data_IF_791119954019
#
_entry.id   IF_791119954019
#
_cell.length_a   1.000
_cell.length_b   1.000
_cell.length_c   1.000
_cell.angle_alpha   90.00
_cell.angle_beta   90.00
_cell.angle_gamma   90.00
#
_symmetry.space_group_name_H-M   'P 1'
#
loop_
_entity.id
_entity.type
_entity.pdbx_description
1 polymer ?
#
# COMPACT_ATOMS: atom_id res chain seq x y z
N UNK A 1 -30.98 -6.36 45.72
CA UNK A 1 -29.98 -5.32 45.54
C UNK A 1 -29.85 -4.85 43.65
N UNK A 2 -31.22 -4.08 43.73
CA UNK A 2 -31.84 -4.13 42.23
C UNK A 2 -31.19 -2.95 41.58
N UNK A 3 -30.76 -2.89 40.59
CA UNK A 3 -30.54 -1.73 39.39
C UNK A 3 -31.13 -2.40 37.88
N UNK A 4 -32.31 -2.35 37.47
CA UNK A 4 -33.01 -1.19 36.92
C UNK A 4 -32.22 -1.01 35.10
N UNK A 5 -32.83 -1.27 34.08
CA UNK A 5 -32.85 -0.95 33.07
C UNK A 5 -33.59 0.16 32.95
N UNK A 6 -33.36 1.26 32.11
CA UNK A 6 -34.06 2.27 31.58
C UNK A 6 -32.92 3.30 30.79
N UNK A 7 -32.54 3.90 29.96
CA UNK A 7 -33.63 4.00 28.47
C UNK A 7 -33.07 4.77 27.87
N UNK A 8 -32.80 4.78 26.11
CA UNK A 8 -33.06 5.91 25.77
C UNK A 8 -32.13 7.29 24.85
N UNK A 9 -31.50 7.02 23.79
CA UNK A 9 -31.52 8.09 23.18
C UNK A 9 -31.35 9.70 23.40
N UNK A 10 -30.17 9.67 22.62
CA UNK A 10 -30.58 10.61 20.97
C UNK A 10 -29.27 11.31 20.90
N UNK A 11 -28.43 11.32 19.21
CA UNK A 11 -27.77 12.13 18.43
C UNK A 11 -27.25 11.27 17.33
N UNK A 12 -28.74 11.44 16.75
CA UNK A 12 -28.59 11.63 14.97
C UNK A 12 -27.99 12.23 14.76
N UNK A 13 -26.72 12.58 14.24
CA UNK A 13 -26.37 13.06 13.21
C UNK A 13 -25.48 12.78 12.03
N UNK A 14 -26.50 13.08 11.11
CA UNK A 14 -25.73 12.39 9.46
C UNK A 14 -24.16 12.28 8.95
N UNK A 15 -23.27 11.15 9.22
CA UNK A 15 -22.47 11.42 8.19
C UNK A 15 -22.44 9.88 7.85
N UNK A 16 -23.08 10.14 6.26
CA UNK A 16 -23.26 9.29 5.09
C UNK A 16 -21.78 9.65 4.61
N UNK A 17 -21.25 8.41 4.72
CA UNK A 17 -19.82 8.09 3.93
C UNK A 17 -19.40 6.92 4.64
N UNK A 18 -19.56 5.67 3.59
CA UNK A 18 -18.84 4.37 3.37
C UNK A 18 -19.50 3.41 4.33
N UNK A 19 -20.97 2.80 4.32
CA UNK A 19 -20.95 1.02 4.66
C UNK A 19 -19.45 1.02 3.96
N UNK A 20 -18.59 0.26 5.14
CA UNK A 20 -17.95 -0.99 5.81
C UNK A 20 -18.21 -1.11 6.88
N UNK A 21 -19.01 -1.93 7.16
CA UNK A 21 -19.27 -2.88 8.27
C UNK A 21 -18.63 -3.46 9.77
N UNK A 22 -19.04 -2.76 10.26
CA UNK A 22 -19.12 -3.10 11.97
C UNK A 22 -19.33 -4.68 12.27
N UNK A 23 -18.22 -5.40 12.02
CA UNK A 23 -17.91 -6.62 11.88
C UNK A 23 -16.82 -7.13 12.37
N UNK A 24 -16.78 -6.67 13.77
CA UNK A 24 -15.94 -7.06 15.11
C UNK A 24 -16.53 -7.90 16.29
N UNK A 25 -17.01 -9.49 15.17
CA UNK A 25 -17.21 -10.41 16.27
C UNK A 25 -17.30 -11.76 15.62
N UNK A 26 -15.86 -11.99 14.78
CA UNK A 26 -15.45 -13.76 14.47
C UNK A 26 -14.53 -13.58 13.94
N UNK A 27 -13.26 -14.38 14.39
CA UNK A 27 -12.31 -14.40 14.15
C UNK A 27 -12.03 -14.80 12.79
N UNK A 28 -12.22 -14.55 11.19
CA UNK A 28 -11.88 -14.80 9.90
C UNK A 28 -11.96 -13.68 9.05
N UNK A 29 -10.68 -13.47 8.48
CA UNK A 29 -10.13 -12.60 7.57
C UNK A 29 -10.95 -12.21 6.64
N UNK A 30 -11.48 -10.89 6.48
CA UNK A 30 -12.50 -11.17 5.28
C UNK A 30 -11.50 -10.22 3.72
N UNK A 31 -10.89 -11.39 3.55
CA UNK A 31 -9.69 -11.27 2.35
C UNK A 31 -10.29 -11.03 1.65
N UNK A 32 -9.88 -10.16 0.14
CA UNK A 32 -11.08 -10.30 -1.16
C UNK A 32 -11.04 -11.46 -1.71
N UNK A 33 -11.61 -11.62 -2.76
CA UNK A 33 -12.11 -12.82 -3.29
C UNK A 33 -10.91 -12.66 -4.68
N UNK A 34 -10.26 -13.62 -5.13
CA UNK A 34 -9.53 -13.73 -6.78
C UNK A 34 -7.75 -13.28 -6.38
N UNK A 35 -7.46 -13.32 -5.03
CA UNK A 35 -6.46 -13.16 -4.51
C UNK A 35 -5.37 -14.70 -5.32
N UNK A 36 -4.19 -14.84 -5.96
CA UNK A 36 -3.48 -15.92 -6.01
C UNK A 36 -2.89 -15.58 -5.68
N UNK A 37 -2.23 -17.23 -4.99
CA UNK A 37 -1.42 -17.39 -4.15
C UNK A 37 -0.29 -18.13 -4.78
N UNK A 38 1.27 -18.36 -4.42
CA UNK A 38 1.81 -19.46 -5.31
C UNK A 38 1.82 -20.94 -4.21
N UNK A 39 2.40 -21.81 -5.15
CA UNK A 39 2.24 -23.09 -4.39
C UNK A 39 3.67 -23.18 -3.89
N UNK A 40 3.70 -24.60 -2.93
CA UNK A 40 4.79 -25.33 -2.47
C UNK A 40 5.20 -26.31 -3.38
N UNK A 41 6.49 -27.17 -2.97
CA UNK A 41 7.03 -27.74 -3.73
C UNK A 41 5.98 -29.02 -3.94
N UNK A 42 5.43 -29.45 -2.61
CA UNK A 42 4.22 -29.99 -2.55
C UNK A 42 2.66 -30.06 -3.35
N UNK A 43 2.82 -29.06 -4.36
CA UNK A 43 1.46 -28.00 -4.85
C UNK A 43 0.87 -27.91 -3.65
N UNK A 44 0.86 -28.09 -2.25
CA UNK A 44 0.14 -27.15 -1.41
C UNK A 44 0.06 -25.36 -1.41
N UNK A 45 -0.96 -24.65 -1.14
CA UNK A 45 -0.95 -23.01 -0.83
C UNK A 45 0.14 -22.62 -0.18
N UNK A 46 0.44 -21.68 -0.47
CA UNK A 46 1.72 -20.51 0.15
C UNK A 46 0.86 -19.58 0.17
N UNK A 47 0.41 -19.35 1.52
CA UNK A 47 -0.65 -17.91 1.86
C UNK A 47 0.15 -16.71 2.02
N UNK A 48 1.82 -17.04 2.80
CA UNK A 48 2.53 -16.43 2.56
C UNK A 48 2.67 -15.10 1.52
N UNK A 49 2.74 -15.97 0.07
CA UNK A 49 2.75 -15.44 -1.00
C UNK A 49 2.21 -15.04 -2.33
N UNK A 50 1.97 -13.94 -2.36
CA UNK A 50 0.80 -14.11 -3.47
C UNK A 50 0.99 -13.05 -4.55
N UNK A 51 0.61 -13.71 -5.69
CA UNK A 51 1.61 -13.65 -7.09
C UNK A 51 0.67 -13.18 -7.95
N UNK A 52 -0.90 -12.93 -7.66
CA UNK A 52 -1.69 -12.36 -8.53
C UNK A 52 -2.98 -11.74 -7.86
N UNK A 53 -4.13 -11.14 -8.76
CA UNK A 53 -5.23 -11.34 -8.82
C UNK A 53 -5.85 -11.24 -10.40
N UNK A 54 -7.37 -12.12 -9.73
CA UNK A 54 -8.55 -11.66 -10.88
C UNK A 54 -9.46 -11.45 -10.25
N UNK A 55 -9.69 -10.92 -9.37
CA UNK A 55 -10.99 -10.21 -8.41
C UNK A 55 -11.45 -9.26 -8.80
N UNK A 56 -12.78 -9.09 -9.33
CA UNK A 56 -13.42 -8.07 -9.68
C UNK A 56 -13.48 -6.68 -8.81
N UNK A 57 -13.46 -6.66 -7.64
CA UNK A 57 -13.40 -6.12 -6.65
C UNK A 57 -12.21 -5.05 -6.78
N UNK A 58 -12.39 -3.59 -6.84
CA UNK A 58 -11.23 -2.41 -6.66
C UNK A 58 -10.92 -2.25 -5.35
N UNK A 59 -11.28 -2.51 -4.24
CA UNK A 59 -11.25 -2.83 -2.80
C UNK A 59 -10.60 -3.57 -2.49
N UNK A 60 -9.42 -3.64 -2.14
CA UNK A 60 -8.12 -5.36 -1.80
C UNK A 60 -7.80 -5.49 -0.55
N UNK A 61 -8.39 -6.05 0.57
CA UNK A 61 -7.83 -6.50 1.58
C UNK A 61 -6.94 -7.54 1.72
N UNK A 62 -5.65 -7.26 1.44
CA UNK A 62 -4.72 -8.67 1.51
C UNK A 62 -4.42 -9.17 2.68
N UNK A 63 -4.70 -10.34 3.27
CA UNK A 63 -4.67 -11.17 4.16
C UNK A 63 -3.63 -11.21 5.12
N UNK A 64 -3.89 -11.32 6.48
CA UNK A 64 -2.71 -11.25 7.63
C UNK A 64 -1.36 -12.37 7.55
N UNK A 65 -2.29 -13.17 6.46
CA UNK A 65 -1.18 -14.38 6.84
C UNK A 65 0.17 -14.15 5.54
N UNK A 66 0.29 -12.83 4.19
CA UNK A 66 0.62 -12.61 3.28
C UNK A 66 1.76 -11.76 4.20
N UNK A 67 3.30 -12.78 3.78
CA UNK A 67 4.44 -11.46 4.07
C UNK A 67 4.86 -10.85 2.58
N UNK A 68 4.42 -11.82 1.74
CA UNK A 68 5.08 -10.82 0.18
C UNK A 68 4.15 -10.84 -0.76
N UNK A 69 4.18 -9.53 -1.60
CA UNK A 69 3.36 -9.18 -2.40
C UNK A 69 4.51 -9.30 -3.86
N UNK A 70 4.09 -10.53 -4.56
CA UNK A 70 4.76 -10.49 -6.02
C UNK A 70 5.45 -9.80 -6.77
N UNK A 71 5.39 -9.60 -7.76
CA UNK A 71 6.19 -9.08 -8.74
C UNK A 71 4.60 -8.85 -9.88
N UNK A 72 4.23 -7.40 -10.73
CA UNK A 72 2.53 -7.39 -10.74
C UNK A 72 1.82 -7.54 -10.10
N UNK A 73 1.65 -8.54 -8.91
CA UNK A 73 0.64 -9.02 -8.30
C UNK A 73 -0.67 -8.18 -8.55
N UNK A 74 -0.96 -6.69 -8.22
CA UNK A 74 -1.62 -6.33 -8.18
C UNK A 74 -2.16 -5.47 -9.54
N UNK A 75 -1.07 -5.22 -10.36
CA UNK A 75 -0.67 -4.47 -11.59
C UNK A 75 -1.99 -4.51 -12.68
N UNK A 76 -1.95 -3.20 -12.81
CA UNK A 76 -3.39 -2.99 -14.00
C UNK A 76 -5.03 -3.83 -13.78
N UNK A 77 -5.00 -3.18 -12.37
CA UNK A 77 -6.61 -3.40 -12.20
C UNK A 77 -7.61 -2.37 -11.44
N UNK A 78 -7.53 -1.14 -12.08
CA UNK A 78 -7.98 -0.68 -11.70
C UNK A 78 -8.62 -0.11 -10.36
N UNK A 79 -7.60 -0.77 -9.17
CA UNK A 79 -7.88 -0.69 -7.53
C UNK A 79 -7.99 0.76 -7.28
N UNK A 80 -8.92 1.39 -6.85
CA UNK A 80 -9.24 2.19 -5.34
C UNK A 80 -8.73 2.40 -4.33
N UNK A 81 -8.62 1.00 -3.55
CA UNK A 81 -7.78 1.11 -1.88
C UNK A 81 -7.30 -0.09 -2.29
N UNK A 82 -6.19 -0.05 -1.20
CA UNK A 82 -5.65 -1.63 -1.34
C UNK A 82 -5.15 -2.01 0.82
N UNK A 83 -5.80 -2.40 1.15
CA UNK A 83 -4.92 -2.75 2.76
C UNK A 83 -3.93 -3.45 2.83
N UNK A 84 -2.78 -3.22 2.74
CA UNK A 84 -1.80 -3.71 3.23
C UNK A 84 -1.42 -4.10 4.65
N UNK A 85 -1.49 -5.50 5.07
CA UNK A 85 -1.33 -5.98 6.48
C UNK A 85 0.24 -5.70 6.77
N UNK A 86 0.28 -5.89 8.52
CA UNK A 86 1.73 -5.52 9.22
C UNK A 86 2.62 -6.49 8.84
N UNK A 87 1.92 -7.94 8.53
CA UNK A 87 2.85 -8.82 7.85
C UNK A 87 3.82 -8.77 6.72
N UNK A 88 2.97 -8.02 5.89
CA UNK A 88 4.31 -7.70 4.99
C UNK A 88 5.65 -7.00 5.13
N UNK A 89 6.56 -8.23 4.09
CA UNK A 89 7.98 -6.83 4.67
C UNK A 89 8.12 -6.92 3.25
N UNK A 90 7.74 -7.34 2.07
CA UNK A 90 8.30 -7.19 0.35
C UNK A 90 7.25 -7.03 -0.43
N UNK A 91 7.08 -5.80 -1.16
CA UNK A 91 5.93 -5.78 -2.21
C UNK A 91 7.13 -5.68 -3.39
N UNK A 92 7.01 -6.47 -4.70
CA UNK A 92 7.28 -7.17 -5.71
C UNK A 92 7.58 -5.65 -6.99
N UNK A 93 8.22 -6.00 -7.68
CA UNK A 93 8.39 -5.08 -9.31
C UNK A 93 6.70 -4.72 -9.53
N UNK A 94 6.48 -3.43 -10.22
CA UNK A 94 4.99 -3.22 -10.42
C UNK A 94 4.15 -3.54 -9.54
N UNK A 95 4.04 -4.22 -8.20
CA UNK A 95 2.85 -4.92 -7.87
C UNK A 95 1.96 -4.26 -7.70
N UNK A 96 1.58 -3.36 -8.00
CA UNK A 96 0.32 -1.89 -7.16
C UNK A 96 0.59 -0.97 -8.60
N UNK A 97 1.04 -1.46 -9.88
CA UNK A 97 1.50 -0.50 -11.05
C UNK A 97 0.12 -0.15 -11.70
N UNK A 98 -0.02 1.20 -12.82
CA UNK A 98 -1.47 1.25 -13.59
C UNK A 98 -2.62 1.18 -12.55
N UNK A 99 -2.68 1.77 -11.70
CA UNK A 99 -4.03 1.78 -11.04
C UNK A 99 -4.75 2.95 -10.57
N UNK A 100 -5.72 2.86 -9.58
CA UNK A 100 -6.30 4.36 -9.46
C UNK A 100 -6.25 4.92 -7.96
N UNK A 101 -5.28 4.24 -7.23
CA UNK A 101 -4.70 4.27 -5.78
C UNK A 101 -4.57 5.90 -5.77
N UNK A 102 -5.48 6.03 -4.98
CA UNK A 102 -5.47 7.90 -3.75
C UNK A 102 -4.19 7.78 -2.94
N UNK A 103 -5.08 6.96 -2.18
CA UNK A 103 -3.98 6.40 -0.88
C UNK A 103 -3.40 5.29 -0.58
N UNK A 104 -2.17 5.17 0.08
CA UNK A 104 -1.75 3.61 0.14
C UNK A 104 -0.75 3.77 1.76
N UNK A 105 -1.27 3.29 2.62
CA UNK A 105 0.00 3.01 3.98
C UNK A 105 0.12 1.58 3.98
N UNK A 106 1.76 2.21 3.82
CA UNK A 106 2.86 0.93 3.65
C UNK A 106 3.29 0.69 4.70
N UNK A 107 3.07 -0.37 5.39
CA UNK A 107 3.27 -0.76 7.01
C UNK A 107 5.04 -0.58 6.96
N UNK A 108 5.22 -0.09 8.41
CA UNK A 108 6.91 -0.31 8.82
C UNK A 108 7.60 -1.21 8.46
N UNK A 109 7.11 -2.61 8.69
CA UNK A 109 7.40 -3.49 8.23
C UNK A 109 7.81 -3.76 7.11
N UNK A 110 8.13 -3.09 6.12
CA UNK A 110 8.16 -3.33 4.64
C UNK A 110 9.64 -2.93 4.85
N UNK A 111 10.20 -3.71 4.32
CA UNK A 111 11.93 -3.39 4.35
C UNK A 111 12.13 -3.58 2.71
N UNK A 112 11.27 -3.48 1.66
CA UNK A 112 11.91 -4.11 0.34
C UNK A 112 10.38 -3.57 -0.71
N UNK A 113 10.92 -2.25 -1.34
CA UNK A 113 10.13 -1.73 -2.58
C UNK A 113 10.36 -1.77 -3.50
N UNK A 114 10.10 -3.37 -4.90
CA UNK A 114 10.01 -3.36 -6.16
C UNK A 114 10.33 -2.45 -6.98
N UNK A 115 11.59 -1.92 -8.21
CA UNK A 115 10.87 -0.80 -9.09
C UNK A 115 9.63 -1.01 -9.74
N UNK A 116 9.03 0.26 -9.83
CA UNK A 116 7.48 0.74 -10.53
C UNK A 116 6.66 0.34 -9.37
N UNK A 117 6.95 -0.20 -7.88
CA UNK A 117 5.95 -0.86 -7.19
C UNK A 117 4.90 -0.33 -7.01
N UNK A 118 4.30 1.12 -7.21
CA UNK A 118 3.47 2.29 -7.09
C UNK A 118 3.43 3.09 -8.10
N UNK A 119 3.81 3.36 -9.62
CA UNK A 119 3.51 3.57 -11.21
C UNK A 119 2.50 3.80 -11.06
N UNK A 120 2.17 4.98 -11.64
CA UNK A 120 1.18 5.25 -12.80
C UNK A 120 -0.23 4.87 -11.44
N UNK A 121 -0.34 5.76 -10.67
CA UNK A 121 -1.74 6.07 -9.82
C UNK A 121 -2.28 7.37 -10.02
N UNK A 122 -3.22 7.27 -8.45
CA UNK A 122 -3.31 8.74 -8.35
C UNK A 122 -3.18 9.44 -6.86
N UNK A 123 -1.76 8.83 -6.56
CA UNK A 123 -1.07 8.48 -5.15
C UNK A 123 -1.12 10.38 -4.79
N UNK A 124 -2.07 10.89 -3.71
CA UNK A 124 -2.14 12.38 -3.34
C UNK A 124 -0.88 12.52 -2.14
N UNK A 125 -0.40 11.54 -1.39
CA UNK A 125 0.09 11.42 -0.46
C UNK A 125 0.63 10.51 0.17
N UNK A 126 1.95 9.80 0.51
CA UNK A 126 2.73 8.57 0.60
C UNK A 126 3.09 8.77 2.16
N UNK A 127 2.94 7.41 3.16
CA UNK A 127 4.20 7.80 4.32
C UNK A 127 4.90 6.61 3.92
N UNK A 128 6.09 6.34 3.99
CA UNK A 128 7.18 5.50 3.90
C UNK A 128 8.01 5.28 4.74
N UNK A 129 7.91 3.33 4.98
CA UNK A 129 8.62 2.81 6.28
C UNK A 129 9.89 3.16 7.12
N UNK A 130 9.92 3.68 7.60
CA UNK A 130 11.31 3.89 8.71
C UNK A 130 12.45 3.22 8.65
N UNK A 131 12.11 1.32 7.88
CA UNK A 131 13.02 0.57 7.60
C UNK A 131 13.44 0.64 5.94
N UNK A 132 12.51 1.44 5.11
CA UNK A 132 13.57 1.35 4.06
C UNK A 132 15.03 1.58 3.67
N UNK A 133 16.01 1.61 2.82
CA UNK A 133 17.20 1.41 2.72
C UNK A 133 16.89 2.14 1.25
N UNK A 134 16.63 1.88 0.28
CA UNK A 134 16.32 2.20 -0.87
C UNK A 134 15.33 1.98 -1.41
N UNK A 135 15.05 3.66 -2.01
CA UNK A 135 13.98 4.08 -2.89
C UNK A 135 14.21 3.82 -4.25
N UNK A 136 13.20 2.45 -4.89
CA UNK A 136 14.11 1.84 -6.49
C UNK A 136 13.42 2.67 -7.25
N UNK A 137 14.03 2.32 -8.35
CA UNK A 137 13.85 3.10 -9.86
C UNK A 137 12.18 3.65 -10.18
N UNK A 138 11.19 4.00 -10.62
CA UNK A 138 10.18 4.68 -10.84
C UNK A 138 9.29 4.25 -9.52
N UNK A 139 9.37 4.02 -8.46
CA UNK A 139 8.91 3.44 -7.61
C UNK A 139 7.08 5.10 -7.50
N UNK A 140 7.25 5.54 -7.88
CA UNK A 140 5.99 6.30 -7.37
C UNK A 140 5.99 7.34 -8.48
N UNK A 141 6.67 6.99 -10.17
CA UNK A 141 6.65 7.53 -10.90
C UNK A 141 5.20 7.98 -11.75
N UNK A 142 4.48 8.99 -11.90
CA UNK A 142 3.25 9.22 -13.02
C UNK A 142 1.91 9.71 -11.47
N UNK A 143 2.42 9.86 -10.21
CA UNK A 143 1.27 10.15 -9.55
C UNK A 143 0.97 11.52 -9.30
N UNK A 144 0.31 12.36 -7.68
CA UNK A 144 -0.09 13.31 -7.73
C UNK A 144 0.17 13.89 -5.94
N UNK A 145 1.29 13.01 -5.79
CA UNK A 145 2.54 13.33 -4.72
C UNK A 145 2.42 14.97 -4.29
N UNK A 146 2.23 15.87 -3.69
CA UNK A 146 2.48 17.08 -3.36
C UNK A 146 3.80 17.08 -1.67
N UNK A 147 3.67 16.63 -1.36
CA UNK A 147 4.98 16.21 -0.48
C UNK A 147 5.53 14.92 -0.01
N UNK A 148 6.67 14.80 -0.17
CA UNK A 148 7.15 13.52 0.72
C UNK A 148 8.58 13.76 1.26
N UNK A 149 8.29 13.30 2.78
CA UNK A 149 8.89 13.14 3.47
C UNK A 149 10.35 11.55 3.50
N UNK A 150 11.65 11.96 3.26
CA UNK A 150 12.73 10.58 3.27
C UNK A 150 12.98 10.25 4.39
N UNK A 151 12.68 8.79 4.44
CA UNK A 151 12.65 8.15 6.18
C UNK A 151 14.87 8.31 5.80
N UNK A 152 14.93 8.32 7.34
CA UNK A 152 16.38 8.77 7.87
C UNK A 152 17.45 7.07 7.18
N UNK A 153 16.15 6.37 7.32
CA UNK A 153 17.32 4.94 6.95
C UNK A 153 17.57 4.78 5.16
N UNK A 154 17.18 6.20 4.58
CA UNK A 154 17.09 5.73 2.81
C UNK A 154 18.75 6.96 2.85
N UNK A 155 19.43 5.34 1.73
CA UNK A 155 20.91 6.03 1.36
C UNK A 155 20.85 6.23 -0.36
N UNK A 156 19.97 5.60 -0.88
CA UNK A 156 19.81 5.93 -2.27
C UNK A 156 18.12 6.08 -3.15
N UNK A 157 17.68 7.11 -3.69
CA UNK A 157 16.68 7.16 -4.75
C UNK A 157 17.40 6.87 -6.04
N UNK A 158 16.27 5.96 -6.54
CA UNK A 158 16.37 5.86 -7.78
C UNK A 158 16.19 6.20 -9.12
N UNK A 159 16.27 6.03 -9.96
CA UNK A 159 16.08 6.62 -11.58
C UNK A 159 14.38 7.07 -11.24
N UNK A 160 14.50 8.27 -11.69
CA UNK A 160 12.67 8.32 -11.73
C UNK A 160 11.63 8.05 -10.48
N UNK A 161 12.31 8.03 -9.11
CA UNK A 161 11.57 7.45 -8.21
C UNK A 161 10.00 8.35 -7.98
N UNK A 162 10.49 9.69 -8.34
CA UNK A 162 8.85 10.65 -7.89
C UNK A 162 8.90 11.44 -9.52
N UNK A 163 8.88 10.95 -10.28
CA UNK A 163 9.55 11.91 -11.30
C UNK A 163 7.65 11.98 -11.91
N UNK A 164 6.85 12.99 -12.58
CA UNK A 164 6.17 13.14 -13.05
C UNK A 164 4.93 13.49 -11.87
N UNK A 165 5.39 14.04 -11.00
CA UNK A 165 4.37 14.62 -9.49
C UNK A 165 4.30 15.61 -9.09
N UNK A 166 3.55 16.33 -8.49
CA UNK A 166 3.50 17.52 -8.01
C UNK A 166 3.87 18.25 -6.69
N UNK A 167 5.48 17.66 -6.56
CA UNK A 167 6.39 17.71 -5.30
C UNK A 167 6.28 19.71 -5.32
N UNK A 168 5.76 19.94 -4.15
CA UNK A 168 6.37 21.90 -3.96
C UNK A 168 7.15 21.41 -2.62
N UNK A 169 7.00 20.28 -1.50
CA UNK A 169 7.90 20.24 -1.06
C UNK A 169 9.16 18.18 -0.99
N UNK A 170 9.82 18.21 -0.31
CA UNK A 170 11.00 17.90 -0.35
C UNK A 170 11.94 17.31 0.87
N UNK A 171 11.61 16.83 1.68
CA UNK A 171 12.58 16.73 2.79
C UNK A 171 13.82 15.05 2.43
N UNK A 172 14.57 15.25 2.36
CA UNK A 172 15.46 14.74 2.13
C UNK A 172 17.03 14.63 3.09
N UNK A 173 17.10 13.24 4.31
CA UNK A 173 17.92 13.41 5.25
C UNK A 173 19.48 13.49 4.27
N UNK A 174 19.87 13.40 5.23
CA UNK A 174 21.58 13.67 5.05
C UNK A 174 22.65 12.12 4.95
N UNK A 175 21.51 10.86 4.75
CA UNK A 175 21.97 9.58 4.38
C UNK A 175 21.43 9.31 3.61
N UNK A 176 20.94 10.52 2.49
CA UNK A 176 20.58 10.18 1.00
C UNK A 176 22.06 10.07 0.33
N UNK A 177 22.95 9.16 -0.01
CA UNK A 177 24.03 9.19 -0.50
C UNK A 177 24.23 9.37 -2.24
N UNK A 178 23.11 9.03 -2.88
CA UNK A 178 22.96 8.85 -4.16
C UNK A 178 21.62 9.03 -4.80
N UNK A 179 21.37 10.01 -6.00
CA UNK A 179 19.94 10.38 -5.74
C UNK A 179 19.96 9.93 -7.34
N UNK A 180 19.22 8.99 -8.37
CA UNK A 180 19.09 8.68 -9.64
C UNK A 180 18.75 10.21 -10.47
N UNK A 181 19.14 9.69 -11.82
CA UNK A 181 18.42 10.45 -13.15
C UNK A 181 17.15 10.79 -13.11
N UNK A 182 16.68 12.20 -13.40
CA UNK A 182 15.35 12.44 -13.35
C UNK A 182 14.58 12.22 -12.38
N UNK A 183 15.14 11.81 -10.93
CA UNK A 183 14.10 11.25 -10.01
C UNK A 183 13.06 12.23 -9.55
N UNK A 184 13.12 13.54 -9.47
CA UNK A 184 12.22 14.38 -9.08
C UNK A 184 12.13 15.54 -10.25
N UNK A 185 12.47 15.27 -11.65
CA UNK A 185 11.76 15.70 -12.26
C UNK A 185 10.17 15.94 -12.59
N UNK A 186 9.46 16.86 -13.40
CA UNK A 186 8.47 17.18 -13.45
C UNK A 186 6.86 16.76 -12.41
N UNK A 187 8.18 17.78 -11.63
CA UNK A 187 6.75 18.04 -10.35
C UNK A 187 6.71 19.56 -10.42
#
# INVERSE_FOLDING_TARGET
MSLSITGLTRGIGPILGSLLSLAFLTGCEQATKGLQYAKNRDGSVNKLLLIGYTGAEKDVVIPDSVTTIGEGAFGNHQLTSVSIPDSVTTIGEGAFGNNQLTSVTIPDSVTSIGDKAFYDNDLTSITLPESLVTIRGEVFYGNHLTNVVIPNSVTTIGNRAFYGNQLTSVTIPDSVTTIGDEAFENN
#
